data_IF_050565422294
#
_entry.id   IF_050565422294
#
_cell.length_a   1.000
_cell.length_b   1.000
_cell.length_c   1.000
_cell.angle_alpha   90.00
_cell.angle_beta   90.00
_cell.angle_gamma   90.00
#
_symmetry.space_group_name_H-M   'P 1'
#
loop_
_entity.id
_entity.type
_entity.pdbx_description
1 polymer ?
#
# COMPACT_ATOMS: atom_id res chain seq x y z
N UNK A 1 -6.96 12.77 3.37
CA UNK A 1 -8.03 12.28 2.11
C UNK A 1 -8.86 12.99 1.90
N UNK A 2 -9.30 12.78 0.38
CA UNK A 2 -10.60 12.63 0.31
C UNK A 2 -11.57 11.99 0.61
N UNK A 3 -12.80 13.07 0.80
CA UNK A 3 -14.09 12.79 1.26
C UNK A 3 -15.41 12.79 0.44
N UNK A 4 -15.04 13.17 -0.82
CA UNK A 4 -15.97 13.22 -1.64
C UNK A 4 -16.76 11.98 -2.57
N UNK A 5 -18.23 11.70 -2.85
CA UNK A 5 -18.16 11.08 -3.20
C UNK A 5 -17.44 10.90 -5.32
N UNK A 6 -16.93 8.85 -5.02
CA UNK A 6 -16.38 8.55 -6.02
C UNK A 6 -17.20 8.17 -7.04
N UNK A 7 -17.65 8.74 -8.01
CA UNK A 7 -18.17 8.40 -9.18
C UNK A 7 -17.74 7.47 -9.66
N UNK A 8 -17.76 6.29 -9.76
CA UNK A 8 -16.84 5.38 -10.74
C UNK A 8 -17.24 5.69 -12.53
N UNK A 9 -16.24 6.54 -13.17
CA UNK A 9 -16.45 6.42 -14.42
C UNK A 9 -15.65 5.64 -15.32
N UNK A 10 -16.62 5.06 -16.25
CA UNK A 10 -16.31 4.28 -17.20
C UNK A 10 -15.17 4.81 -18.31
N UNK A 11 -14.56 6.11 -18.34
CA UNK A 11 -13.59 6.55 -19.00
C UNK A 11 -12.50 6.41 -18.71
N UNK A 12 -11.50 6.58 -19.26
CA UNK A 12 -9.78 6.60 -19.34
C UNK A 12 -9.56 8.35 -18.96
N UNK A 13 -10.12 9.04 -19.24
CA UNK A 13 -10.40 10.47 -18.69
C UNK A 13 -10.61 10.78 -17.02
N UNK A 14 -10.30 11.39 -16.12
CA UNK A 14 -10.30 11.51 -14.81
C UNK A 14 -9.64 11.48 -13.73
N UNK A 15 -9.63 11.56 -12.92
CA UNK A 15 -8.19 11.66 -11.72
C UNK A 15 -8.37 10.11 -11.44
N UNK A 16 -7.13 9.79 -11.24
CA UNK A 16 -6.71 8.48 -10.33
C UNK A 16 -6.81 8.77 -9.04
N UNK A 17 -7.71 7.52 -8.41
CA UNK A 17 -8.33 7.35 -7.09
C UNK A 17 -7.56 6.18 -6.42
N UNK A 18 -6.90 5.84 -5.68
CA UNK A 18 -6.38 4.81 -4.72
C UNK A 18 -7.36 4.76 -3.48
N UNK A 19 -8.20 3.39 -3.55
CA UNK A 19 -8.37 2.84 -2.80
C UNK A 19 -8.04 1.87 -1.76
N UNK A 20 -8.77 1.70 -0.81
CA UNK A 20 -8.28 0.64 0.36
C UNK A 20 -7.67 -0.47 -0.29
N UNK A 21 -9.07 -1.19 -1.22
CA UNK A 21 -8.97 -2.64 -1.68
C UNK A 21 -7.72 -2.82 -2.84
N UNK A 22 -7.33 -1.29 -3.66
CA UNK A 22 -6.26 -1.54 -4.52
C UNK A 22 -4.47 -1.56 -3.66
N UNK A 23 -4.18 -1.51 -2.37
CA UNK A 23 -3.49 -1.89 -1.56
C UNK A 23 -3.54 -3.12 -1.52
N UNK A 24 -2.85 -3.85 -1.97
CA UNK A 24 -2.59 -5.50 -2.01
C UNK A 24 -1.39 -5.63 -0.71
N UNK A 25 -1.09 -6.80 -0.43
CA UNK A 25 0.03 -6.79 0.60
C UNK A 25 0.97 -6.52 0.95
N UNK A 26 2.11 -6.05 -0.57
CA UNK A 26 3.07 -5.56 -1.03
C UNK A 26 3.24 -3.83 -0.21
N UNK A 27 4.97 -3.72 -0.54
CA UNK A 27 5.15 -2.84 0.14
C UNK A 27 5.13 -1.63 -0.66
N UNK A 28 5.01 -1.74 -1.57
CA UNK A 28 4.73 -0.92 -2.91
C UNK A 28 3.44 -1.56 -3.87
N UNK A 29 2.91 -0.80 -3.62
CA UNK A 29 1.26 -1.26 -4.47
C UNK A 29 1.46 -0.92 -5.94
N UNK A 30 1.13 -1.59 -6.47
CA UNK A 30 0.60 -2.07 -8.11
C UNK A 30 -0.76 -0.80 -7.97
N UNK A 31 -0.38 0.34 -8.75
CA UNK A 31 -1.18 1.03 -9.21
C UNK A 31 -1.41 1.56 -10.24
N UNK A 32 -1.71 0.53 -11.46
CA UNK A 32 -1.99 0.24 -12.52
C UNK A 32 -3.45 0.02 -13.40
N UNK A 33 -4.29 -0.61 -12.48
CA UNK A 33 -5.67 -0.74 -12.87
C UNK A 33 -6.64 0.12 -11.05
N UNK A 34 -6.06 1.34 -10.92
CA UNK A 34 -7.00 2.01 -9.97
C UNK A 34 -7.92 2.70 -10.42
N UNK A 35 -9.79 2.65 -10.15
CA UNK A 35 -10.50 3.69 -10.41
C UNK A 35 -9.94 5.26 -11.15
N UNK A 36 -11.20 5.45 -12.17
CA UNK A 36 -10.99 6.63 -12.08
C UNK A 36 -12.10 7.50 -12.03
N UNK A 37 -12.26 8.70 -11.29
CA UNK A 37 -13.17 9.25 -11.01
C UNK A 37 -13.26 10.78 -11.77
N UNK A 38 -14.52 10.95 -12.70
CA UNK A 38 -14.88 12.08 -13.64
C UNK A 38 -14.62 13.20 -13.15
N UNK A 39 -14.78 14.61 -13.48
CA UNK A 39 -14.99 15.70 -12.60
C UNK A 39 -14.71 15.70 -11.03
N UNK A 40 -13.67 15.85 -10.65
CA UNK A 40 -13.53 16.09 -9.35
C UNK A 40 -12.78 17.18 -9.17
N UNK A 41 -13.78 18.37 -8.39
CA UNK A 41 -12.33 19.68 -8.02
C UNK A 41 -11.42 18.83 -6.86
N UNK A 42 -10.06 18.82 -6.90
CA UNK A 42 -9.22 18.55 -5.45
C UNK A 42 -8.01 19.65 -5.70
N UNK A 43 -8.56 19.44 -4.03
CA UNK A 43 -7.68 20.64 -3.16
C UNK A 43 -6.20 20.57 -3.68
N UNK A 44 -5.09 20.54 -4.22
CA UNK A 44 -3.30 20.78 -4.30
C UNK A 44 -2.92 19.95 -3.54
N UNK A 45 -3.51 20.09 -2.14
CA UNK A 45 -2.41 19.27 -0.83
C UNK A 45 -3.65 18.14 -0.80
N UNK A 46 -4.29 17.84 -1.40
CA UNK A 46 -4.84 16.20 -1.63
C UNK A 46 -3.80 15.14 -2.32
N UNK A 47 -3.20 15.83 -3.56
CA UNK A 47 -2.35 15.06 -4.63
C UNK A 47 -1.57 14.78 -4.27
N UNK A 48 -1.41 13.13 -4.46
CA UNK A 48 0.06 12.65 -4.35
C UNK A 48 0.93 12.58 -4.93
N UNK A 49 2.07 12.60 -4.43
CA UNK A 49 3.58 12.90 -4.91
C UNK A 49 4.77 11.40 -4.53
N UNK A 50 5.15 11.05 -5.59
CA UNK A 50 6.27 9.97 -5.37
C UNK A 50 6.97 10.36 -3.90
N UNK A 51 7.32 8.83 -3.59
CA UNK A 51 7.53 9.27 -1.64
C UNK A 51 6.62 9.34 -0.90
N UNK A 52 5.11 9.72 -1.06
CA UNK A 52 4.23 9.98 -0.17
C UNK A 52 4.06 8.16 0.24
N UNK A 53 3.82 7.90 1.69
CA UNK A 53 3.20 6.74 2.04
C UNK A 53 1.99 6.86 2.22
N UNK A 54 0.84 5.73 2.15
CA UNK A 54 -0.55 5.40 2.52
C UNK A 54 -0.66 4.76 3.45
N UNK A 55 -1.51 4.71 4.24
CA UNK A 55 -1.51 4.30 5.64
C UNK A 55 -2.73 3.83 5.62
N UNK A 56 -3.07 2.67 5.81
CA UNK A 56 -4.48 1.77 6.42
C UNK A 56 -4.56 1.64 7.68
N UNK A 57 -5.32 2.69 8.21
CA UNK A 57 -5.39 2.46 9.61
C UNK A 57 -6.90 2.08 10.33
N UNK A 58 -7.39 0.94 9.02
CA UNK A 58 -8.35 0.14 9.25
C UNK A 58 -8.33 -1.37 8.85
N UNK A 59 -8.68 -1.84 9.92
CA UNK A 59 -8.54 -4.03 9.48
C UNK A 59 -7.94 -3.93 10.67
N UNK A 60 -7.59 -5.60 10.11
CA UNK A 60 -7.11 -6.60 11.17
C UNK A 60 -5.43 -6.44 10.95
N UNK A 61 -5.19 -5.81 10.06
CA UNK A 61 -3.65 -5.51 10.12
C UNK A 61 -3.15 -3.52 9.64
N UNK A 62 -3.06 -2.58 10.29
CA UNK A 62 -2.59 -1.61 9.70
C UNK A 62 -1.54 -1.64 9.27
N UNK A 63 -1.23 -1.06 8.13
CA UNK A 63 0.02 -1.39 7.07
C UNK A 63 0.39 0.37 6.51
N UNK A 64 1.61 0.10 6.44
CA UNK A 64 2.00 1.47 5.38
C UNK A 64 2.47 0.84 4.16
N UNK A 65 2.43 2.27 2.70
CA UNK A 65 2.30 1.21 1.29
C UNK A 65 3.10 2.57 0.32
N UNK A 66 4.06 2.54 0.66
CA UNK A 66 5.30 3.59 -0.19
C UNK A 66 5.00 3.91 -1.64
N UNK A 67 4.45 5.22 -1.81
CA UNK A 67 4.51 5.27 -3.13
C UNK A 67 5.59 5.27 -3.65
N UNK A 68 6.49 4.53 -4.40
CA UNK A 68 7.93 4.75 -4.86
C UNK A 68 7.83 5.66 -6.19
N UNK A 69 6.79 5.45 -6.82
CA UNK A 69 6.78 5.98 -8.14
C UNK A 69 4.97 6.14 -8.56
N UNK A 70 4.84 7.15 -9.06
CA UNK A 70 3.36 7.37 -9.44
C UNK A 70 3.14 7.03 -10.76
N UNK A 71 2.34 6.79 -11.44
CA UNK A 71 2.25 6.50 -12.99
C UNK A 71 1.36 8.06 -13.53
N UNK A 72 0.76 8.46 -12.68
CA UNK A 72 0.15 9.84 -13.10
C UNK A 72 -0.05 10.29 -11.67
N UNK A 73 -0.85 11.46 -12.47
CA UNK A 73 -1.61 12.36 -11.11
C UNK A 73 -2.77 11.68 -10.10
N UNK A 74 -2.55 11.48 -8.91
CA UNK A 74 -3.64 10.65 -8.32
C UNK A 74 -3.80 10.94 -7.29
N UNK A 75 -4.87 10.16 -6.41
CA UNK A 75 -5.73 11.16 -4.99
C UNK A 75 -5.56 9.71 -4.19
N UNK A 76 -5.66 9.95 -2.61
CA UNK A 76 -6.26 8.69 -1.78
C UNK A 76 -7.98 8.93 -1.50
N UNK A 77 -8.66 7.68 -1.58
CA UNK A 77 -9.88 7.61 -1.00
C UNK A 77 -9.95 7.54 0.60
N UNK A 78 -10.79 8.35 1.38
CA UNK A 78 -10.54 7.81 2.55
C UNK A 78 -11.19 6.12 2.61
N UNK A 79 -11.13 5.40 4.08
CA UNK A 79 -10.09 6.25 4.77
C UNK A 79 -8.66 6.01 5.03
N UNK A 80 -7.98 5.77 4.11
CA UNK A 80 -6.46 6.07 3.66
C UNK A 80 -6.07 7.66 4.13
N UNK A 81 -5.01 7.35 5.16
CA UNK A 81 -4.40 8.59 5.51
C UNK A 81 -2.98 8.02 4.61
N UNK A 82 -2.73 9.84 4.15
CA UNK A 82 -1.31 10.12 3.65
C UNK A 82 -0.42 10.92 4.61
N UNK A 83 0.94 9.76 4.59
CA UNK A 83 1.87 10.48 5.21
C UNK A 83 3.21 10.73 4.59
N UNK A 84 3.54 12.11 4.27
CA UNK A 84 4.39 12.84 3.68
C UNK A 84 5.94 12.98 5.00
N UNK A 85 6.77 12.60 4.59
CA UNK A 85 8.30 12.53 5.38
C UNK A 85 8.70 14.36 5.26
N UNK A 86 8.64 14.99 6.04
CA UNK A 86 9.90 16.38 6.16
C UNK A 86 11.20 16.26 6.31
N UNK A 87 11.90 15.23 6.94
CA UNK A 87 12.87 15.35 7.15
C UNK A 87 14.17 14.31 6.09
N UNK A 88 15.28 14.63 6.45
CA UNK A 88 16.30 13.58 5.77
C UNK A 88 16.87 13.02 6.20
N UNK A 89 16.14 12.48 7.53
CA UNK A 89 16.53 11.38 8.54
C UNK A 89 15.83 9.56 8.56
N UNK A 90 15.00 10.01 7.98
CA UNK A 90 14.07 9.11 7.52
C UNK A 90 13.64 8.84 5.99
N UNK A 91 14.23 7.36 5.60
CA UNK A 91 13.51 6.80 4.13
C UNK A 91 12.07 6.59 4.25
N UNK A 92 11.05 7.31 2.82
CA UNK A 92 9.68 6.85 2.74
C UNK A 92 9.30 5.29 2.98
N UNK A 93 10.07 4.46 2.44
CA UNK A 93 10.38 2.70 1.94
C UNK A 93 10.55 1.93 3.34
N UNK A 94 11.28 2.73 4.36
CA UNK A 94 11.80 2.48 5.59
C UNK A 94 10.57 2.60 6.70
N UNK A 95 9.62 3.67 6.48
CA UNK A 95 9.01 3.77 7.28
C UNK A 95 7.63 3.27 7.39
N UNK A 96 7.88 3.03 5.78
CA UNK A 96 6.44 2.25 5.29
C UNK A 96 6.49 0.64 5.71
N UNK A 97 7.57 0.16 5.52
CA UNK A 97 8.11 -1.35 6.04
C UNK A 97 7.79 -1.53 7.44
N UNK A 98 8.56 -0.39 8.64
CA UNK A 98 8.56 -0.01 9.78
C UNK A 98 7.14 -0.16 10.41
N UNK A 99 6.14 0.43 9.79
CA UNK A 99 4.56 0.47 10.09
C UNK A 99 4.03 -1.11 9.86
N UNK A 100 4.82 -2.12 9.74
CA UNK A 100 4.50 -3.34 9.16
C UNK A 100 4.71 -4.01 10.43
N UNK A 101 6.11 -3.77 11.10
CA UNK A 101 6.57 -4.15 11.96
C UNK A 101 6.14 -4.71 13.47
N UNK A 102 6.58 -6.16 14.40
CA UNK A 102 5.81 -6.28 15.13
C UNK A 102 5.44 -5.32 16.66
N UNK A 103 7.14 -4.45 16.42
CA UNK A 103 6.91 -3.19 17.30
C UNK A 103 5.97 -2.28 17.22
N UNK A 104 5.21 -1.79 16.05
CA UNK A 104 4.75 -0.49 15.60
C UNK A 104 3.20 -1.56 15.54
N UNK A 105 2.86 -2.74 15.36
CA UNK A 105 1.55 -3.61 15.46
C UNK A 105 1.27 -3.61 16.66
N UNK A 106 2.35 -3.97 17.73
CA UNK A 106 1.95 -4.07 18.83
C UNK A 106 1.34 -2.76 19.91
N UNK A 107 2.18 -1.66 19.25
CA UNK A 107 1.88 0.00 19.39
C UNK A 107 0.83 0.57 19.21
N UNK A 108 0.21 -0.31 17.99
CA UNK A 108 -1.55 0.22 17.09
C UNK A 108 -2.14 -0.56 17.77
N UNK A 109 -2.27 -1.92 18.19
CA UNK A 109 -3.08 -2.96 19.06
C UNK A 109 -3.55 -2.38 19.93
N UNK A 110 -2.37 -1.59 21.15
CA UNK A 110 -2.67 -1.52 22.65
C UNK A 110 -3.35 -0.03 22.56
N UNK A 111 -3.42 0.87 21.35
CA UNK A 111 -3.35 2.03 21.26
C UNK A 111 -4.89 2.35 20.39
N UNK A 112 -5.25 1.21 19.80
CA UNK A 112 -6.06 1.42 18.92
C UNK A 112 -7.81 1.14 19.60
N UNK A 113 -8.96 1.97 18.80
CA UNK A 113 -9.86 2.32 19.49
C UNK A 113 -11.24 1.19 18.92
N UNK A 114 -12.15 0.28 19.77
CA UNK A 114 -13.19 -0.62 18.74
C UNK A 114 -12.68 -1.59 18.87
N UNK A 115 -14.05 -2.93 19.18
CA UNK A 115 -13.96 -4.11 19.65
C UNK A 115 -13.99 -5.05 18.77
N UNK A 116 -14.47 -4.91 17.24
CA UNK A 116 -14.73 -5.62 15.76
C UNK A 116 -14.01 -5.10 14.60
N UNK A 117 -13.65 -3.84 14.56
CA UNK A 117 -13.26 -3.27 13.54
C UNK A 117 -12.38 -2.10 13.99
N UNK A 118 -10.80 -2.66 14.57
CA UNK A 118 -10.21 -1.83 15.27
C UNK A 118 -9.55 -0.59 14.50
N UNK A 119 -9.37 0.41 14.82
CA UNK A 119 -9.17 1.69 13.68
C UNK A 119 -8.38 2.42 14.16
N UNK A 120 -6.57 2.93 13.85
CA UNK A 120 -5.88 3.67 14.30
C UNK A 120 -6.27 5.21 14.00
N UNK A 121 -6.21 5.60 15.01
CA UNK A 121 -6.34 6.95 15.15
C UNK A 121 -5.32 7.77 14.75
N UNK A 122 -5.44 9.21 14.44
CA UNK A 122 -4.24 10.39 13.64
C UNK A 122 -3.56 9.89 14.57
N UNK A 123 -4.03 10.74 15.85
CA UNK A 123 -3.35 10.66 17.12
C UNK A 123 -2.44 9.88 17.96
N UNK A 124 -2.91 8.60 17.48
CA UNK A 124 -1.96 6.91 17.89
C UNK A 124 -0.69 7.15 16.77
N UNK A 125 -0.90 7.57 15.07
CA UNK A 125 -0.13 7.29 14.08
C UNK A 125 0.60 8.25 14.60
N UNK A 126 0.59 9.98 15.61
CA UNK A 126 1.72 10.73 15.51
C UNK A 126 2.55 10.35 16.69
N UNK A 127 2.19 9.68 17.27
CA UNK A 127 2.46 9.40 19.04
C UNK A 127 3.40 8.10 18.41
N UNK A 128 3.57 7.39 17.50
CA UNK A 128 4.44 6.59 17.27
C UNK A 128 5.75 6.61 17.06
N UNK A 129 6.54 6.19 18.33
CA UNK A 129 7.78 6.30 18.37
C UNK A 129 8.90 5.60 17.01
N UNK A 130 9.47 6.17 16.24
CA UNK A 130 10.11 5.33 15.06
C UNK A 130 11.53 5.29 15.69
N UNK A 131 12.17 4.87 15.18
CA UNK A 131 13.58 4.42 15.47
C UNK A 131 14.78 4.54 14.24
N UNK A 132 15.22 6.32 14.57
CA UNK A 132 16.29 6.26 13.17
C UNK A 132 17.31 5.97 13.09
N UNK A 133 17.55 5.05 12.40
CA UNK A 133 18.78 4.62 12.27
C UNK A 133 19.67 4.91 10.97
N UNK A 134 20.90 4.56 10.75
CA UNK A 134 21.67 5.58 9.68
C UNK A 134 21.12 5.25 8.04
N UNK A 135 20.88 6.26 7.33
CA UNK A 135 20.73 6.21 6.03
C UNK A 135 21.11 4.48 5.37
N UNK A 136 22.18 4.66 5.19
CA UNK A 136 22.73 2.91 4.55
C UNK A 136 22.09 1.92 5.18
N UNK A 137 21.16 1.87 6.46
CA UNK A 137 21.25 0.39 6.87
C UNK A 137 19.86 0.83 6.56
N UNK A 138 18.91 1.93 6.76
CA UNK A 138 17.35 1.99 5.79
C UNK A 138 17.44 1.69 4.74
N UNK A 139 18.33 2.27 3.76
CA UNK A 139 18.07 1.88 3.18
C UNK A 139 18.49 -0.01 2.30
N UNK A 140 19.64 -0.52 2.80
CA UNK A 140 19.91 -1.84 2.85
C UNK A 140 18.19 -2.80 3.26
N UNK A 141 17.58 -2.43 4.20
CA UNK A 141 16.25 -2.87 4.72
C UNK A 141 15.06 -2.51 3.83
N UNK A 142 15.34 -2.04 2.84
CA UNK A 142 14.55 -1.30 1.54
C UNK A 142 14.58 -2.57 0.85
N UNK A 143 16.03 -2.49 0.35
CA UNK A 143 16.04 -3.48 -0.41
C UNK A 143 16.14 -4.81 -0.31
N UNK A 144 16.19 -5.30 0.94
CA UNK A 144 15.85 -6.77 1.24
C UNK A 144 14.51 -7.17 1.27
N UNK A 145 13.52 -5.87 1.63
CA UNK A 145 12.24 -6.22 1.81
C UNK A 145 11.84 -6.57 0.19
N UNK A 146 12.15 -5.34 -0.98
CA UNK A 146 11.84 -5.27 -2.31
C UNK A 146 12.14 -6.84 -3.03
N UNK A 147 13.35 -7.42 -2.53
CA UNK A 147 14.01 -8.45 -2.95
C UNK A 147 13.03 -9.56 -2.84
N UNK A 148 12.84 -9.64 -1.32
CA UNK A 148 12.07 -10.89 -0.73
C UNK A 148 10.34 -10.75 -0.98
N UNK A 149 10.00 -9.67 -1.36
CA UNK A 149 8.36 -9.33 -1.76
C UNK A 149 8.79 -9.65 -3.71
N UNK A 150 9.61 -9.59 -4.28
CA UNK A 150 9.74 -10.15 -5.92
C UNK A 150 9.86 -11.58 -5.74
N UNK A 151 10.65 -12.21 -5.06
CA UNK A 151 11.11 -13.51 -4.51
C UNK A 151 9.83 -14.32 -4.43
N UNK A 152 8.56 -13.77 -3.61
CA UNK A 152 7.39 -14.32 -3.37
C UNK A 152 6.43 -14.48 -4.52
N UNK A 153 6.88 -13.10 -5.51
CA UNK A 153 5.61 -12.89 -6.67
C UNK A 153 6.19 -13.92 -7.75
N UNK A 154 7.52 -14.06 -7.79
CA UNK A 154 7.91 -15.16 -8.63
C UNK A 154 7.80 -16.55 -8.28
N UNK A 155 7.72 -16.60 -6.90
CA UNK A 155 7.04 -18.18 -6.52
C UNK A 155 5.86 -18.54 -6.95
N UNK A 156 5.39 -17.57 -6.67
CA UNK A 156 3.15 -17.96 -6.39
C UNK A 156 3.53 -17.71 -7.92
N UNK A 157 3.64 -17.05 -9.06
CA UNK A 157 3.77 -17.39 -10.39
C UNK A 157 4.03 -18.67 -10.99
N UNK A 158 5.54 -19.21 -10.28
CA UNK A 158 5.38 -20.69 -10.69
C UNK A 158 4.67 -21.45 -10.17
N UNK A 159 4.09 -21.25 -9.09
CA UNK A 159 3.10 -22.36 -8.92
C UNK A 159 2.00 -22.33 -9.82
N UNK A 160 1.19 -20.99 -10.05
CA UNK A 160 0.11 -20.88 -11.24
C UNK A 160 0.65 -21.48 -11.93
N UNK A 161 1.39 -21.25 -12.88
CA UNK A 161 2.14 -21.77 -14.13
C UNK A 161 1.96 -23.38 -14.05
N UNK A 162 2.51 -24.15 -13.00
CA UNK A 162 3.09 -25.14 -13.04
C UNK A 162 1.38 -26.19 -12.55
N UNK A 163 0.52 -25.38 -12.19
CA UNK A 163 -0.78 -25.97 -12.22
C UNK A 163 -1.31 -25.67 -13.72
N UNK A 164 -1.50 -24.94 -14.17
CA UNK A 164 -1.89 -24.58 -15.60
C UNK A 164 -1.45 -25.60 -16.61
N UNK A 165 0.07 -26.09 -16.38
CA UNK A 165 0.82 -26.88 -17.15
C UNK A 165 0.09 -28.25 -16.80
N UNK A 166 0.31 -29.05 -15.49
CA UNK A 166 -0.43 -29.80 -14.75
C UNK A 166 -1.97 -30.16 -16.11
N UNK A 167 -2.84 -29.18 -15.94
CA UNK A 167 -3.96 -29.36 -16.22
C UNK A 167 -4.05 -29.62 -17.52
N UNK A 168 -3.02 -28.89 -17.95
CA UNK A 168 -3.50 -29.06 -19.92
C UNK A 168 -2.42 -30.70 -20.13
N UNK A 169 -1.58 -30.72 -19.47
CA UNK A 169 -1.24 -32.56 -20.04
C UNK A 169 -1.88 -33.27 -19.51
N UNK A 170 -3.10 -33.24 -18.15
CA UNK A 170 -3.90 -34.21 -17.84
C UNK A 170 -5.33 -34.54 -18.77
N UNK A 171 -5.71 -33.18 -19.43
CA UNK A 171 -6.59 -33.22 -20.31
C UNK A 171 -6.36 -34.10 -21.70
N UNK A 172 -5.15 -33.31 -21.74
CA UNK A 172 -4.88 -33.96 -23.34
C UNK A 172 -4.37 -35.47 -23.21
N UNK A 173 -4.11 -36.18 -22.09
CA UNK A 173 -4.63 -37.80 -21.87
C UNK A 173 -5.56 -37.90 -21.59
N UNK A 174 -6.49 -37.57 -21.53
CA UNK A 174 -7.87 -38.01 -21.30
C UNK A 174 -8.88 -37.51 -22.21
N UNK A 175 -8.12 -36.75 -23.57
CA UNK A 175 -9.11 -36.50 -24.71
C UNK A 175 -9.44 -35.87 -25.06
N UNK A 176 -9.61 -34.53 -23.95
CA UNK A 176 -10.10 -33.39 -24.37
C UNK A 176 -9.35 -32.06 -24.67
#
# INVERSE_FOLDING_TARGET
PFRGAIVAGSSTEGLAVIQMGDLAENLVPDLKNVIRSGSVSVKAGHVLKSGDILFRARGNFPAGYWLKELPERMIAAAPLQRIRIRTNALLPGFLAWYLRQSAAQSYFEANSQGSSLRMVGIDVLENLMIPVIPLEKQQKIIELVELSERERELAQKLIALKSVYINKTVNQWLGE
#
